data_IF_786295665906
#
_entry.id   IF_786295665906
#
_cell.length_a   1.000
_cell.length_b   1.000
_cell.length_c   1.000
_cell.angle_alpha   90.00
_cell.angle_beta   90.00
_cell.angle_gamma   90.00
#
_symmetry.space_group_name_H-M   'P 1'
#
loop_
_entity.id
_entity.type
_entity.pdbx_description
1 polymer ?
#
# COMPACT_ATOMS: atom_id res chain seq x y z
N UNK A 1 26.67 -22.88 15.40
CA UNK A 1 25.83 -21.84 14.92
C UNK A 1 25.02 -21.38 13.86
N UNK A 2 23.50 -21.66 14.05
CA UNK A 2 23.00 -21.63 12.66
C UNK A 2 22.43 -19.98 12.97
N UNK A 3 22.57 -19.47 11.41
CA UNK A 3 21.82 -18.10 11.12
C UNK A 3 21.02 -18.77 10.23
N UNK A 4 19.27 -17.96 10.91
CA UNK A 4 18.36 -17.91 9.69
C UNK A 4 18.22 -16.44 9.37
N UNK A 5 17.79 -16.66 8.07
CA UNK A 5 17.93 -15.51 6.96
C UNK A 5 16.77 -15.44 6.25
N UNK A 6 15.66 -14.83 5.78
CA UNK A 6 14.96 -14.50 4.52
C UNK A 6 14.32 -13.80 4.32
N UNK A 7 13.80 -13.66 3.15
CA UNK A 7 13.22 -12.52 2.21
C UNK A 7 11.71 -12.55 2.25
N UNK A 8 11.43 -11.38 2.58
CA UNK A 8 9.80 -11.32 2.92
C UNK A 8 8.85 -9.81 2.63
N UNK A 9 7.92 -9.99 1.92
CA UNK A 9 6.98 -8.49 2.09
C UNK A 9 6.62 -8.16 2.78
N UNK A 10 6.31 -6.75 3.36
CA UNK A 10 5.88 -6.68 4.51
C UNK A 10 4.40 -5.65 4.02
N UNK A 11 3.56 -5.55 4.10
CA UNK A 11 2.28 -4.93 3.85
C UNK A 11 2.01 -3.88 4.78
N UNK A 12 2.11 -2.39 4.58
CA UNK A 12 1.93 -1.25 5.61
C UNK A 12 0.36 -0.29 4.73
N UNK A 13 -0.31 0.08 5.28
CA UNK A 13 -1.21 0.92 4.93
C UNK A 13 -0.94 2.20 4.98
N UNK A 14 -0.26 3.14 4.19
CA UNK A 14 0.56 3.95 3.99
C UNK A 14 -0.80 4.97 4.11
N UNK A 15 -1.85 5.39 3.75
CA UNK A 15 -2.55 6.52 3.64
C UNK A 15 -4.36 6.10 3.98
N UNK A 16 -5.43 6.50 4.38
CA UNK A 16 -6.34 6.31 4.08
C UNK A 16 -7.43 7.54 3.87
N UNK A 17 -8.40 7.07 3.00
CA UNK A 17 -8.89 8.62 2.82
C UNK A 17 -10.41 8.10 2.07
N UNK A 18 -11.41 9.45 1.05
CA UNK A 18 -12.48 8.94 0.16
C UNK A 18 -12.03 9.42 -0.96
N UNK A 19 -12.58 8.62 -1.87
CA UNK A 19 -12.70 8.86 -3.40
C UNK A 19 -13.71 8.71 -4.31
N UNK A 20 -14.34 8.52 -4.96
CA UNK A 20 -15.17 8.10 -6.31
C UNK A 20 -14.55 6.65 -6.58
N UNK A 21 -15.86 5.56 -6.59
CA UNK A 21 -15.12 4.44 -6.66
C UNK A 21 -15.51 4.69 -8.68
N UNK A 22 -14.59 4.07 -9.51
CA UNK A 22 -15.51 4.13 -10.90
C UNK A 22 -16.48 2.66 -11.40
N UNK A 23 -15.90 1.83 -10.16
CA UNK A 23 -16.88 0.80 -10.71
C UNK A 23 -18.48 0.73 -9.74
N UNK A 24 -18.01 1.53 -8.65
CA UNK A 24 -19.40 1.77 -7.43
C UNK A 24 -20.08 3.37 -8.06
N UNK A 25 -19.58 4.03 -8.65
CA UNK A 25 -19.83 5.26 -9.11
C UNK A 25 -20.33 6.28 -7.67
N UNK A 26 -19.79 5.59 -6.59
CA UNK A 26 -20.51 6.07 -5.26
C UNK A 26 -18.74 6.78 -4.66
N UNK A 27 -19.51 7.80 -3.63
CA UNK A 27 -18.26 8.29 -2.11
C UNK A 27 -17.86 7.45 -1.78
N UNK A 28 -16.53 6.84 -1.77
CA UNK A 28 -16.10 5.49 -0.81
C UNK A 28 -15.21 6.12 0.02
N UNK A 29 -14.88 5.19 1.30
CA UNK A 29 -13.58 5.16 1.68
C UNK A 29 -12.68 4.12 0.93
N UNK A 30 -10.99 4.64 0.86
CA UNK A 30 -10.41 3.63 0.24
C UNK A 30 -9.42 3.64 1.52
N UNK A 31 -8.35 2.62 1.22
CA UNK A 31 -7.00 2.50 2.02
C UNK A 31 -5.89 2.03 0.77
N UNK A 32 -4.96 2.91 0.66
CA UNK A 32 -3.74 3.04 0.09
C UNK A 32 -2.93 2.04 0.85
N UNK A 33 -2.48 0.78 0.30
CA UNK A 33 -1.53 -0.44 1.13
C UNK A 33 -0.59 -0.03 -0.12
N UNK A 34 0.95 -0.38 0.32
CA UNK A 34 2.16 -0.12 -0.41
C UNK A 34 2.98 -2.15 0.17
N UNK A 35 3.43 -2.35 -0.26
CA UNK A 35 4.20 -3.56 -0.18
C UNK A 35 5.61 -3.25 -0.35
N UNK A 36 6.96 -3.42 0.91
CA UNK A 36 8.00 -3.50 0.73
C UNK A 36 8.35 -4.75 1.10
N UNK A 37 9.59 -5.05 0.64
CA UNK A 37 10.71 -6.16 0.74
C UNK A 37 11.53 -5.99 2.03
N UNK A 38 11.49 -6.61 3.35
CA UNK A 38 11.89 -6.52 4.06
C UNK A 38 13.46 -7.52 4.50
N UNK A 39 14.52 -7.90 4.46
CA UNK A 39 15.59 -8.42 5.17
C UNK A 39 14.96 -8.86 6.85
N UNK A 40 14.70 -10.59 7.18
CA UNK A 40 14.16 -11.11 8.04
C UNK A 40 15.57 -11.79 8.47
N UNK A 41 16.18 -11.44 9.47
CA UNK A 41 16.96 -12.31 10.14
C UNK A 41 16.06 -12.85 11.60
N UNK A 42 16.09 -13.93 12.08
CA UNK A 42 15.43 -14.94 12.88
C UNK A 42 14.34 -14.11 13.11
N UNK A 43 13.38 -14.23 11.71
CA UNK A 43 12.13 -13.70 11.71
C UNK A 43 12.12 -12.50 11.66
N UNK A 44 12.46 -11.34 12.35
CA UNK A 44 12.64 -10.26 12.50
C UNK A 44 12.37 -9.47 11.29
N UNK A 45 11.94 -8.53 10.82
CA UNK A 45 12.16 -7.53 10.09
C UNK A 45 13.10 -6.30 10.25
N UNK A 46 14.32 -6.91 9.62
CA UNK A 46 15.43 -6.02 10.28
C UNK A 46 15.70 -4.46 9.27
N UNK A 47 15.61 -4.48 8.12
CA UNK A 47 16.27 -3.50 7.16
C UNK A 47 15.51 -4.20 6.03
N UNK A 48 15.03 -2.91 5.40
CA UNK A 48 13.89 -2.83 4.19
C UNK A 48 14.77 -3.19 2.93
N UNK A 49 14.98 -3.90 2.35
CA UNK A 49 15.86 -4.77 0.86
C UNK A 49 14.81 -4.70 0.13
N UNK A 50 15.28 -3.45 -0.77
CA UNK A 50 14.42 -3.15 -2.24
C UNK A 50 13.62 -1.68 -2.18
N UNK A 51 13.23 -1.86 -3.06
CA UNK A 51 12.16 -0.24 -3.61
C UNK A 51 10.78 -0.94 -2.94
N UNK A 52 10.14 0.28 -2.87
CA UNK A 52 8.64 -0.30 -2.01
C UNK A 52 7.93 -0.55 -3.37
N UNK A 53 6.93 -1.46 -3.10
CA UNK A 53 6.01 -2.20 -4.50
C UNK A 53 5.58 -0.78 -4.50
N UNK A 54 4.12 -0.16 -5.58
CA UNK A 54 3.76 0.19 -6.03
C UNK A 54 2.29 0.21 -4.65
N UNK A 55 2.56 1.36 -4.68
CA UNK A 55 0.91 2.12 -3.64
C UNK A 55 0.09 1.86 -4.55
N UNK A 56 -0.83 0.55 -3.72
CA UNK A 56 -2.28 -0.09 -4.55
C UNK A 56 -3.35 0.54 -3.68
N UNK A 57 -4.52 1.13 -3.95
CA UNK A 57 -5.53 2.03 -3.54
C UNK A 57 -6.70 1.00 -3.46
N UNK A 58 -7.22 0.58 -2.46
CA UNK A 58 -8.36 -0.67 -1.87
C UNK A 58 -9.47 0.02 -1.38
N UNK A 59 -10.58 0.34 -2.75
CA UNK A 59 -11.85 0.33 -2.23
C UNK A 59 -12.71 -0.27 -1.42
N UNK A 60 -12.80 0.43 0.15
CA UNK A 60 -13.92 -0.48 0.96
C UNK A 60 -14.94 -0.96 1.15
N UNK A 61 -15.88 -0.63 -0.20
CA UNK A 61 -16.74 -0.79 -0.15
C UNK A 61 -17.07 -2.35 -1.54
N UNK A 62 -16.12 -2.24 -2.32
CA UNK A 62 -16.30 -3.26 -3.54
C UNK A 62 -14.61 -4.47 -3.60
N UNK A 63 -13.90 -3.79 -2.21
CA UNK A 63 -12.39 -4.60 -2.36
C UNK A 63 -11.89 -4.85 -3.36
N UNK A 64 -11.84 -4.10 -4.33
CA UNK A 64 -11.27 -3.72 -5.43
C UNK A 64 -9.80 -2.72 -4.97
N UNK A 65 -8.91 -3.15 -5.93
CA UNK A 65 -7.01 -2.54 -5.54
C UNK A 65 -7.16 -1.79 -7.22
N UNK A 66 -7.03 -0.42 -7.15
CA UNK A 66 -6.32 0.40 -8.61
C UNK A 66 -5.34 1.35 -8.31
N UNK A 67 -4.48 1.61 -9.20
CA UNK A 67 -3.24 2.19 -9.28
C UNK A 67 -3.63 3.44 -8.12
N UNK A 68 -2.72 4.44 -7.53
CA UNK A 68 -2.80 5.41 -7.26
C UNK A 68 -3.57 6.62 -8.10
N UNK A 69 -2.98 6.27 -9.79
CA UNK A 69 -3.49 7.39 -10.39
C UNK A 69 -4.81 7.92 -10.61
N UNK A 70 -5.41 6.96 -9.94
CA UNK A 70 -7.23 7.27 -9.82
C UNK A 70 -7.42 7.99 -8.85
N UNK A 71 -6.74 8.45 -7.87
CA UNK A 71 -6.48 9.37 -6.89
C UNK A 71 -6.38 10.78 -7.29
N UNK A 72 -5.25 11.10 -8.10
CA UNK A 72 -4.66 12.18 -9.23
C UNK A 72 -6.06 12.73 -9.57
N UNK A 73 -6.88 12.13 -10.13
CA UNK A 73 -8.28 12.50 -11.07
C UNK A 73 -9.26 12.64 -10.45
N UNK A 74 -9.40 12.04 -9.30
CA UNK A 74 -10.35 12.27 -8.03
C UNK A 74 -9.86 13.75 -7.08
N UNK A 75 -9.02 14.61 -7.10
CA UNK A 75 -8.38 15.74 -6.79
C UNK A 75 -8.58 15.96 -5.23
N UNK A 76 -8.67 14.77 -4.53
CA UNK A 76 -8.36 14.57 -3.00
C UNK A 76 -7.13 14.41 -2.69
N UNK A 77 -5.97 14.98 -2.63
CA UNK A 77 -4.81 15.00 -1.27
C UNK A 77 -3.77 14.53 -1.88
N UNK A 78 -3.25 14.57 -3.04
CA UNK A 78 -1.53 14.26 -3.22
C UNK A 78 -0.77 15.12 -2.14
N UNK A 79 -0.76 15.08 -0.76
CA UNK A 79 0.03 15.73 0.28
C UNK A 79 0.37 14.72 1.02
N UNK A 80 0.45 13.42 0.96
CA UNK A 80 1.29 12.03 1.77
C UNK A 80 2.84 11.69 1.49
N UNK A 81 3.12 11.74 0.04
CA UNK A 81 4.29 12.15 0.49
C UNK A 81 5.80 13.10 -0.50
N UNK A 82 5.79 14.26 0.35
CA UNK A 82 7.28 14.23 0.49
C UNK A 82 7.66 13.91 2.13
#
# INVERSE_FOLDING_TARGET
MFIVFGLGPKHKVEARGQFVCPKCSIKTKYNVKSSRQYFRLFFIPVFPTGKKNESVVECQTCNRTYYTDILENNNFLLHVFR
#
